data_IF_745756173477
#
_entry.id   IF_745756173477
#
_cell.length_a   1.000
_cell.length_b   1.000
_cell.length_c   1.000
_cell.angle_alpha   90.00
_cell.angle_beta   90.00
_cell.angle_gamma   90.00
#
_symmetry.space_group_name_H-M   'P 1'
#
loop_
_entity.id
_entity.type
_entity.pdbx_description
1 polymer ?
#
# COMPACT_ATOMS: atom_id res chain seq x y z
N UNK A 1 -13.32 7.26 -12.04
CA UNK A 1 -12.01 7.38 -11.01
C UNK A 1 -10.50 7.25 -11.64
N UNK A 2 -9.74 8.22 -11.17
CA UNK A 2 -8.52 7.49 -11.11
C UNK A 2 -8.03 6.53 -10.06
N UNK A 3 -7.03 6.02 -10.11
CA UNK A 3 -6.25 5.32 -9.33
C UNK A 3 -6.27 5.57 -7.51
N UNK A 4 -6.01 6.87 -7.79
CA UNK A 4 -5.09 7.81 -6.79
C UNK A 4 -6.72 7.79 -6.05
N UNK A 5 -7.53 8.73 -6.55
CA UNK A 5 -8.95 8.70 -6.29
C UNK A 5 -9.63 7.96 -5.35
N UNK A 6 -9.90 6.42 -5.99
CA UNK A 6 -10.08 4.84 -5.53
C UNK A 6 -9.01 5.08 -4.11
N UNK A 7 -7.93 5.36 -4.18
CA UNK A 7 -6.85 5.19 -2.76
C UNK A 7 -7.12 5.60 -2.04
N UNK A 8 -7.38 7.17 -1.92
CA UNK A 8 -8.08 8.30 -1.09
C UNK A 8 -9.26 7.66 -0.23
N UNK A 9 -10.45 7.13 -1.30
CA UNK A 9 -11.20 6.74 -0.60
C UNK A 9 -11.21 5.86 0.45
N UNK A 10 -10.36 4.95 0.06
CA UNK A 10 -9.76 3.64 1.17
C UNK A 10 -8.82 4.29 2.26
N UNK A 11 -8.37 5.63 2.38
CA UNK A 11 -7.83 6.12 3.01
C UNK A 11 -6.20 5.94 3.06
N UNK A 12 -5.93 5.50 1.63
CA UNK A 12 -4.72 5.84 1.49
C UNK A 12 -4.13 7.19 1.18
N UNK A 13 -2.76 7.33 1.26
CA UNK A 13 -2.35 9.24 0.77
C UNK A 13 -0.94 9.06 -0.47
N UNK A 14 -0.96 9.71 -1.34
CA UNK A 14 0.76 9.00 -1.97
C UNK A 14 2.07 9.36 -1.03
N UNK A 15 2.76 8.86 -0.73
CA UNK A 15 3.73 8.83 -0.24
C UNK A 15 5.09 8.74 -1.43
N UNK A 16 6.29 9.48 -1.49
CA UNK A 16 7.42 9.23 -2.10
C UNK A 16 8.66 9.48 -1.48
N UNK A 17 9.59 9.15 -2.02
CA UNK A 17 11.08 8.93 -1.49
C UNK A 17 11.76 10.34 -2.40
N UNK A 18 12.99 10.84 -1.65
CA UNK A 18 14.02 11.59 -2.41
C UNK A 18 14.21 11.58 -3.89
N UNK A 19 14.59 10.08 -4.35
CA UNK A 19 14.86 9.32 -5.29
C UNK A 19 13.70 9.18 -6.39
N UNK A 20 12.40 9.19 -5.88
CA UNK A 20 11.16 9.90 -7.11
C UNK A 20 10.82 8.36 -6.76
N UNK A 21 10.91 7.43 -6.25
CA UNK A 21 10.00 6.21 -5.99
C UNK A 21 8.82 6.78 -5.07
N UNK A 22 7.44 6.14 -5.57
CA UNK A 22 5.72 6.48 -5.24
C UNK A 22 5.41 5.73 -5.05
N UNK A 23 4.77 5.37 -3.39
CA UNK A 23 3.99 4.24 -3.17
C UNK A 23 2.41 5.26 -2.62
N UNK A 24 1.49 4.15 -2.35
CA UNK A 24 0.22 4.82 -1.30
C UNK A 24 0.56 4.19 0.07
N UNK A 25 0.38 4.88 0.89
CA UNK A 25 0.04 4.78 2.50
C UNK A 25 -1.00 4.71 3.18
N UNK A 26 -0.83 3.35 4.21
CA UNK A 26 -2.36 4.23 5.00
C UNK A 26 -2.20 3.67 6.58
N UNK A 27 -2.81 4.72 7.38
CA UNK A 27 -1.88 3.98 8.90
C UNK A 27 -2.83 3.46 9.57
N UNK A 28 -2.12 2.13 9.96
CA UNK A 28 -2.98 1.20 10.98
C UNK A 28 -2.62 0.67 11.89
N UNK A 29 -3.58 0.69 13.57
CA UNK A 29 -2.91 -0.63 14.63
C UNK A 29 -3.13 -1.69 13.84
N UNK A 30 -1.57 -2.40 14.09
CA UNK A 30 -1.35 -4.23 13.68
C UNK A 30 -0.59 -4.52 15.01
N UNK A 31 -1.15 -5.49 15.71
CA UNK A 31 -0.89 -6.09 16.76
C UNK A 31 -0.65 -5.47 18.00
N UNK A 32 -1.40 -4.08 18.31
CA UNK A 32 -1.10 -3.29 19.33
C UNK A 32 0.18 -2.12 18.77
N UNK A 33 0.91 -2.03 17.71
CA UNK A 33 1.77 -1.45 17.87
C UNK A 33 0.76 -0.45 15.98
N UNK A 34 1.63 1.11 16.25
CA UNK A 34 1.11 2.19 14.86
C UNK A 34 2.21 1.41 13.82
N UNK A 35 1.35 1.37 13.10
CA UNK A 35 2.21 0.55 11.40
C UNK A 35 1.43 1.77 10.51
N UNK A 36 2.08 1.40 9.34
CA UNK A 36 1.64 1.38 8.32
C UNK A 36 1.31 0.85 6.92
N UNK A 37 0.79 0.60 6.18
CA UNK A 37 0.68 -0.78 4.60
C UNK A 37 1.41 0.58 3.79
N UNK A 38 1.78 -0.04 3.16
CA UNK A 38 2.63 0.67 1.65
C UNK A 38 1.49 -0.65 0.64
N UNK A 39 1.36 -0.22 -0.64
CA UNK A 39 0.75 -0.60 -1.92
C UNK A 39 1.96 -0.15 -2.70
N UNK A 40 2.34 -0.33 -3.69
CA UNK A 40 3.25 -0.32 -4.85
C UNK A 40 3.30 -1.41 -6.09
N UNK A 41 3.19 -0.96 -7.34
CA UNK A 41 3.33 -2.13 -8.42
C UNK A 41 4.03 -3.16 -8.08
N UNK A 42 3.64 -4.60 -8.92
CA UNK A 42 4.31 -5.66 -8.42
C UNK A 42 5.54 -5.64 -8.11
N UNK A 43 6.80 -4.67 -9.37
CA UNK A 43 8.04 -4.59 -9.36
C UNK A 43 8.71 -3.79 -7.97
N UNK A 44 7.49 -3.41 -7.26
CA UNK A 44 7.98 -1.91 -6.05
C UNK A 44 8.81 -1.45 -6.33
N UNK A 45 8.75 -0.44 -7.51
CA UNK A 45 9.55 0.39 -8.48
C UNK A 45 8.65 1.46 -8.60
N UNK A 46 6.84 1.63 -8.38
CA UNK A 46 6.37 2.62 -8.34
C UNK A 46 5.08 2.33 -8.01
N UNK A 47 3.75 3.29 -8.28
CA UNK A 47 2.52 3.39 -8.40
C UNK A 47 1.63 2.34 -9.29
N UNK A 48 0.51 1.41 -8.93
CA UNK A 48 -0.32 0.80 -10.10
C UNK A 48 -0.63 1.84 -10.34
N UNK A 49 -1.12 1.45 -11.82
CA UNK A 49 -1.53 1.96 -13.03
C UNK A 49 -3.39 1.91 -13.46
N UNK A 50 -3.61 1.03 -13.12
CA UNK A 50 -4.90 0.63 -12.92
C UNK A 50 -4.76 -0.38 -11.74
N UNK A 51 -6.29 -1.00 -11.59
CA UNK A 51 -7.18 -1.65 -10.76
C UNK A 51 -7.00 -3.23 -10.89
N UNK A 52 -7.05 -3.55 -12.50
CA UNK A 52 -6.64 -4.87 -12.36
C UNK A 52 -5.19 -5.51 -12.49
N UNK A 53 -4.16 -4.60 -12.09
CA UNK A 53 -2.53 -4.82 -11.65
C UNK A 53 -1.95 -5.61 -10.68
N UNK A 54 -1.58 -6.36 -10.56
CA UNK A 54 -1.02 -7.10 -9.18
C UNK A 54 -0.41 -5.98 -8.80
N UNK A 55 -0.21 -5.78 -7.49
CA UNK A 55 0.33 -4.98 -6.03
C UNK A 55 1.61 -5.79 -5.32
N UNK A 56 2.50 -5.26 -4.94
CA UNK A 56 2.90 -5.27 -3.38
C UNK A 56 2.46 -4.88 -2.39
N UNK A 57 1.78 -5.69 -1.61
CA UNK A 57 1.30 -5.11 -0.11
C UNK A 57 2.58 -4.94 1.13
N UNK A 58 2.94 -4.15 2.09
CA UNK A 58 3.95 -4.25 2.51
C UNK A 58 3.35 -4.17 3.91
N UNK A 59 3.64 -4.04 5.12
CA UNK A 59 3.12 -3.84 6.87
C UNK A 59 4.39 -3.15 7.47
N UNK A 60 4.32 -1.97 8.16
CA UNK A 60 5.58 -2.18 7.97
C UNK A 60 5.36 -1.17 9.93
N UNK A 61 6.38 -0.95 10.53
CA UNK A 61 6.46 -0.38 12.39
C UNK A 61 6.52 0.72 11.85
N UNK A 62 5.68 2.23 12.00
CA UNK A 62 5.68 3.49 12.15
C UNK A 62 7.12 4.40 12.60
N UNK A 63 7.17 3.52 13.46
CA UNK A 63 8.91 4.65 14.16
C UNK A 63 10.04 4.05 13.59
N UNK A 64 10.55 2.73 13.19
CA UNK A 64 11.37 2.06 12.86
C UNK A 64 11.73 1.52 11.36
N UNK A 65 10.38 1.98 10.88
CA UNK A 65 10.26 1.27 9.42
C UNK A 65 10.39 -0.28 9.08
N UNK A 66 10.65 -0.60 10.12
CA UNK A 66 11.00 -2.38 9.95
C UNK A 66 9.81 -2.88 9.03
N UNK A 67 9.92 -4.05 8.49
CA UNK A 67 8.90 -4.64 8.03
C UNK A 67 8.31 -5.77 9.37
N UNK A 68 7.20 -5.77 9.36
CA UNK A 68 6.39 -6.08 10.67
C UNK A 68 5.92 -7.54 10.08
N UNK A 69 5.53 -7.86 8.25
CA UNK A 69 5.40 -9.19 7.89
C UNK A 69 6.05 -9.01 6.76
N UNK A 70 6.10 -9.70 5.95
CA UNK A 70 6.86 -10.89 4.97
C UNK A 70 5.75 -9.36 3.32
N UNK A 71 6.16 -8.84 2.63
CA UNK A 71 5.44 -8.23 1.61
C UNK A 71 4.85 -9.32 0.92
N UNK A 72 3.63 -9.09 0.26
CA UNK A 72 2.49 -9.93 -0.25
C UNK A 72 2.33 -9.19 -1.67
N UNK A 73 2.32 -10.46 -2.38
CA UNK A 73 1.82 -10.20 -4.08
C UNK A 73 0.56 -10.56 -4.18
N UNK A 74 -0.53 -9.74 -3.95
CA UNK A 74 -2.02 -9.50 -4.58
C UNK A 74 -2.14 -9.34 -5.84
N UNK A 75 -2.72 -10.51 -6.62
CA UNK A 75 -3.16 -10.70 -8.03
C UNK A 75 -4.02 -9.53 -8.63
N UNK A 76 -4.75 -8.81 -7.69
CA UNK A 76 -5.02 -7.13 -8.28
C UNK A 76 -5.31 -6.33 -7.29
N UNK A 77 -4.98 -4.89 -7.50
CA UNK A 77 -5.29 -3.69 -6.53
C UNK A 77 -6.69 -4.05 -6.27
N UNK A 78 -7.81 -4.22 -7.11
CA UNK A 78 -8.97 -4.00 -6.60
C UNK A 78 -9.54 -5.63 -5.46
N UNK A 79 -8.42 -6.85 -5.94
CA UNK A 79 -9.16 -7.71 -5.29
C UNK A 79 -8.40 -7.50 -3.33
N UNK A 80 -7.20 -6.21 -3.34
CA UNK A 80 -6.70 -6.01 -1.77
C UNK A 80 -7.82 -5.19 -1.29
N UNK A 81 -7.99 -4.36 -2.34
CA UNK A 81 -9.28 -2.68 -1.12
C UNK A 81 -10.50 -4.08 -1.16
N UNK A 82 -11.31 -4.78 -1.98
CA UNK A 82 -12.23 -5.44 -1.23
C UNK A 82 -11.84 -5.98 -0.28
N UNK A 83 -10.46 -7.17 0.27
CA UNK A 83 -10.57 -7.37 1.59
C UNK A 83 -10.24 -6.48 2.77
N UNK A 84 -9.75 -5.38 2.38
CA UNK A 84 -9.90 -4.06 3.54
C UNK A 84 -11.21 -3.54 3.71
N UNK A 85 -12.30 -4.01 3.18
CA UNK A 85 -13.98 -3.94 3.69
C UNK A 85 -14.34 -4.41 4.33
N UNK A 86 -13.79 -6.27 4.38
CA UNK A 86 -14.55 -7.08 5.31
C UNK A 86 -14.10 -7.33 6.84
#
# INVERSE_FOLDING_TARGET
>A
MSVEEIMKRHGFRLSASCAGTAWYTKFIEFDGRRAYITVMDKDGEGLPQSLDEPVQVGIHELRSGDELESSQNIGSLNSYLESLEE
#
